data_IF_804846081170
#
_entry.id   IF_804846081170
#
_cell.length_a   1.000
_cell.length_b   1.000
_cell.length_c   1.000
_cell.angle_alpha   90.00
_cell.angle_beta   90.00
_cell.angle_gamma   90.00
#
_symmetry.space_group_name_H-M   'P 1'
#
loop_
_entity.id
_entity.type
_entity.pdbx_description
1 polymer ?
#
# COMPACT_ATOMS: atom_id res chain seq x y z
N UNK A 1 -10.31 -12.85 13.59
CA UNK A 1 -9.16 -12.00 13.73
C UNK A 1 -10.00 -10.56 13.92
N UNK A 2 -9.08 -9.51 14.81
CA UNK A 2 -9.61 -8.29 15.35
C UNK A 2 -9.01 -7.13 14.25
N UNK A 3 -9.53 -5.60 14.63
CA UNK A 3 -9.06 -4.80 14.13
C UNK A 3 -7.83 -4.75 14.65
N UNK A 4 -7.26 -5.14 15.33
CA UNK A 4 -5.56 -5.24 15.92
C UNK A 4 -4.76 -5.93 15.31
N UNK A 5 -5.02 -6.87 14.50
CA UNK A 5 -4.63 -7.86 14.16
C UNK A 5 -4.26 -7.54 12.47
N UNK A 6 -5.50 -6.61 11.72
CA UNK A 6 -5.49 -5.88 10.72
C UNK A 6 -4.86 -4.65 10.43
N UNK A 7 -4.34 -3.96 12.02
CA UNK A 7 -3.84 -2.80 11.95
C UNK A 7 -1.90 -3.29 11.86
N UNK A 8 -2.01 -4.41 12.37
CA UNK A 8 -0.45 -4.73 12.65
C UNK A 8 -0.31 -5.09 11.08
N UNK A 9 -1.30 -5.70 10.36
CA UNK A 9 -0.63 -5.89 8.80
C UNK A 9 -0.38 -4.99 7.99
N UNK A 10 -1.57 -4.14 7.90
CA UNK A 10 -1.48 -2.62 7.26
C UNK A 10 0.22 -2.17 7.85
N UNK A 11 0.67 -1.70 9.19
CA UNK A 11 1.64 -1.19 9.82
C UNK A 11 2.95 -1.95 9.70
N UNK A 12 2.92 -3.47 9.52
CA UNK A 12 3.86 -3.70 8.52
C UNK A 12 4.19 -3.79 7.03
N UNK A 13 3.01 -3.85 6.51
CA UNK A 13 3.11 -3.99 4.93
C UNK A 13 3.87 -2.71 4.72
N UNK A 14 3.34 -1.37 5.31
CA UNK A 14 3.38 -0.03 5.30
C UNK A 14 4.86 0.12 5.63
N UNK A 15 5.67 -0.07 6.67
CA UNK A 15 6.94 -0.26 6.59
C UNK A 15 7.97 -0.69 6.30
N UNK A 16 7.48 -2.00 5.37
CA UNK A 16 8.26 -2.42 4.16
C UNK A 16 8.21 -1.82 3.14
N UNK A 17 6.64 -1.13 2.72
CA UNK A 17 6.90 -0.82 1.62
C UNK A 17 7.58 0.71 1.58
N UNK A 18 7.54 1.42 3.02
CA UNK A 18 8.76 2.45 3.22
C UNK A 18 10.23 2.12 2.55
N UNK A 19 10.37 1.30 3.72
CA UNK A 19 11.66 0.72 3.25
C UNK A 19 12.28 0.57 1.95
N UNK A 20 11.40 -0.30 1.55
CA UNK A 20 11.58 -0.23 -0.15
C UNK A 20 11.77 1.06 -0.87
N UNK A 21 10.85 2.01 -0.97
CA UNK A 21 10.81 3.28 -1.76
C UNK A 21 12.06 3.96 -0.84
N UNK A 22 12.23 4.29 0.00
CA UNK A 22 13.07 4.90 0.27
C UNK A 22 14.85 4.33 -0.12
N UNK A 23 14.68 3.35 -0.07
CA UNK A 23 15.74 2.01 -0.94
C UNK A 23 15.86 2.61 -2.24
N UNK A 24 15.29 2.56 -2.82
CA UNK A 24 15.07 2.47 -4.41
C UNK A 24 14.98 3.53 -4.90
N UNK A 25 14.01 5.27 -4.55
CA UNK A 25 14.16 5.96 -4.79
C UNK A 25 15.36 7.03 -5.37
N UNK A 26 16.38 6.71 -4.82
CA UNK A 26 17.93 7.55 -5.67
C UNK A 26 18.10 7.18 -6.65
N UNK A 27 17.79 5.67 -6.55
CA UNK A 27 18.45 4.88 -7.90
C UNK A 27 17.31 4.73 -8.62
N UNK A 28 16.36 4.46 -8.59
CA UNK A 28 15.03 5.14 -9.77
C UNK A 28 15.04 6.50 -10.29
N UNK A 29 15.84 7.49 -10.09
CA UNK A 29 15.59 8.93 -10.13
C UNK A 29 16.96 8.83 -11.07
N UNK A 30 17.97 8.06 -10.79
CA UNK A 30 19.24 8.17 -11.76
C UNK A 30 19.49 6.92 -12.18
N UNK A 31 18.51 5.99 -12.52
CA UNK A 31 18.27 5.07 -13.36
C UNK A 31 16.79 4.20 -13.35
N UNK A 32 16.37 3.91 -13.97
CA UNK A 32 15.08 3.29 -13.46
C UNK A 32 15.29 2.52 -14.57
N UNK A 33 15.54 2.57 -15.65
CA UNK A 33 15.92 1.54 -17.07
C UNK A 33 17.45 0.50 -16.35
N UNK A 34 17.98 0.81 -15.47
CA UNK A 34 18.87 0.09 -14.89
C UNK A 34 18.83 -0.74 -13.95
N UNK A 35 17.90 -0.35 -12.80
CA UNK A 35 17.43 -0.98 -11.89
C UNK A 35 15.85 -1.44 -11.21
N UNK A 36 15.18 -1.62 -12.55
CA UNK A 36 13.70 -2.17 -12.99
C UNK A 36 13.55 -3.51 -12.51
N UNK A 37 14.55 -4.54 -12.65
CA UNK A 37 14.74 -5.57 -12.19
C UNK A 37 14.81 -6.20 -11.06
N UNK A 38 15.87 -5.55 -10.35
CA UNK A 38 16.07 -5.27 -9.01
C UNK A 38 14.54 -4.94 -8.20
N UNK A 39 14.42 -3.94 -8.71
CA UNK A 39 13.21 -2.94 -7.54
C UNK A 39 11.98 -3.66 -7.61
N UNK A 40 11.90 -4.64 -8.84
CA UNK A 40 10.38 -5.33 -8.85
C UNK A 40 11.01 -6.95 -8.27
N UNK A 41 12.34 -7.16 -8.36
CA UNK A 41 12.67 -8.46 -7.40
C UNK A 41 12.10 -8.25 -6.14
N UNK A 42 13.00 -7.25 -5.58
CA UNK A 42 12.36 -7.08 -3.94
C UNK A 42 11.55 -6.44 -3.92
N UNK A 43 10.37 -5.95 -4.35
CA UNK A 43 9.03 -6.03 -4.14
C UNK A 43 8.26 -7.18 -3.90
N UNK A 44 8.46 -8.30 -4.83
CA UNK A 44 7.59 -8.97 -4.70
C UNK A 44 7.15 -10.02 -3.74
N UNK A 45 8.41 -10.48 -2.94
CA UNK A 45 8.59 -11.33 -1.46
C UNK A 45 7.19 -10.02 -0.51
N UNK A 46 7.30 -8.82 -0.73
CA UNK A 46 6.48 -8.01 0.13
C UNK A 46 5.31 -8.23 -0.46
N UNK A 47 4.80 -8.36 -2.09
CA UNK A 47 3.49 -8.26 -2.03
C UNK A 47 3.00 -9.64 -1.67
N UNK A 48 4.15 -10.65 -2.15
CA UNK A 48 3.30 -12.26 -1.45
C UNK A 48 3.13 -12.04 -0.43
N UNK A 49 4.12 -11.63 0.45
CA UNK A 49 2.91 -11.83 2.16
C UNK A 49 1.80 -10.81 2.30
N UNK A 50 1.99 -9.74 1.87
CA UNK A 50 0.84 -8.80 2.39
C UNK A 50 -0.32 -9.00 1.53
N UNK A 51 -0.26 -8.91 0.25
CA UNK A 51 -1.40 -8.52 -1.34
C UNK A 51 -1.80 -9.83 -1.66
N UNK A 52 -3.04 -10.01 -2.10
CA UNK A 52 -3.59 -11.05 -2.62
C UNK A 52 -2.92 -10.87 -3.90
N UNK A 53 -3.00 -12.28 -4.68
CA UNK A 53 -2.19 -11.95 -6.41
C UNK A 53 -3.60 -11.54 -7.42
N UNK A 54 -4.67 -11.89 -7.05
CA UNK A 54 -5.99 -10.98 -8.05
C UNK A 54 -6.55 -9.95 -7.17
N UNK A 55 -5.60 -8.81 -6.09
CA UNK A 55 -5.86 -8.01 -5.89
C UNK A 55 -5.70 -6.67 -6.91
N UNK A 56 -6.54 -5.86 -6.82
CA UNK A 56 -6.89 -4.39 -7.92
C UNK A 56 -5.34 -3.93 -7.84
N UNK A 57 -4.78 -3.65 -9.55
CA UNK A 57 -3.72 -2.52 -9.17
C UNK A 57 -2.45 -3.11 -9.12
N UNK A 58 -2.49 -4.74 -8.27
CA UNK A 58 -1.05 -5.41 -7.67
C UNK A 58 -0.19 -5.30 -9.05
N UNK A 59 -0.79 -5.84 -10.21
CA UNK A 59 0.34 -6.33 -11.45
C UNK A 59 0.80 -4.73 -12.09
N UNK A 60 -0.04 -3.84 -11.81
CA UNK A 60 0.69 -2.48 -11.99
C UNK A 60 1.43 -2.08 -11.82
N UNK A 61 1.84 -2.19 -10.10
CA UNK A 61 2.78 -1.96 -9.33
C UNK A 61 3.95 -2.79 -9.64
N UNK A 62 3.77 -4.08 -9.79
CA UNK A 62 5.26 -5.26 -10.22
C UNK A 62 5.38 -4.94 -11.89
N UNK A 63 4.63 -4.85 -12.85
CA UNK A 63 4.84 -4.25 -14.18
C UNK A 63 5.84 -2.72 -14.36
N UNK A 64 5.53 -1.58 -13.27
CA UNK A 64 5.41 -0.57 -13.75
C UNK A 64 5.80 0.01 -11.86
N UNK A 65 6.65 -0.35 -10.98
CA UNK A 65 7.01 0.36 -10.22
C UNK A 65 7.71 1.99 -9.81
N UNK A 66 7.21 2.49 -9.12
CA UNK A 66 7.24 3.72 -8.83
C UNK A 66 7.90 4.03 -7.90
N UNK A 67 8.92 4.91 -7.15
CA UNK A 67 9.16 5.10 -5.78
C UNK A 67 8.78 7.05 -5.90
N UNK A 68 8.64 7.35 -4.63
CA UNK A 68 8.23 8.78 -4.59
C UNK A 68 8.85 9.04 -3.66
N UNK A 69 9.65 10.59 -3.04
CA UNK A 69 9.68 11.20 -1.84
C UNK A 69 8.82 12.80 -1.52
N UNK A 70 8.84 12.60 -0.59
CA UNK A 70 8.17 11.24 0.34
C UNK A 70 7.71 10.51 0.35
N UNK A 71 7.94 9.38 0.98
CA UNK A 71 7.10 8.14 0.37
C UNK A 71 5.55 8.68 1.16
N UNK A 72 4.72 8.00 0.56
CA UNK A 72 2.86 7.33 0.99
C UNK A 72 2.80 6.58 1.99
N UNK A 73 3.64 5.58 1.85
CA UNK A 73 3.54 4.89 2.95
C UNK A 73 4.41 5.13 4.57
N UNK A 74 4.09 5.75 5.43
CA UNK A 74 4.65 5.59 6.50
C UNK A 74 3.59 5.36 7.74
N UNK A 75 3.84 4.51 8.55
CA UNK A 75 2.78 3.87 9.35
C UNK A 75 3.39 5.05 10.66
N UNK A 76 4.52 5.73 10.46
CA UNK A 76 4.92 6.58 12.24
C UNK A 76 4.37 7.99 12.09
N UNK A 77 4.46 8.60 10.75
CA UNK A 77 3.41 9.38 10.50
C UNK A 77 1.83 9.32 10.01
N UNK A 78 1.32 8.45 9.80
CA UNK A 78 0.23 8.79 9.06
C UNK A 78 -0.57 7.93 9.84
N UNK A 79 -1.90 9.02 9.91
CA UNK A 79 -2.86 8.74 11.11
C UNK A 79 -4.43 7.88 10.52
N UNK A 80 -4.38 6.37 11.20
CA UNK A 80 -5.68 5.65 11.24
C UNK A 80 -6.82 6.51 11.56
N UNK A 81 -7.62 7.19 10.70
CA UNK A 81 -8.55 7.78 10.83
C UNK A 81 -9.86 6.90 10.95
N UNK A 82 -10.21 5.47 10.71
CA UNK A 82 -11.38 4.62 11.45
C UNK A 82 -11.14 3.23 10.58
N UNK A 83 -12.02 2.48 11.15
CA UNK A 83 -11.26 0.91 10.97
C UNK A 83 -12.96 0.80 10.69
N UNK A 84 -13.79 -0.06 9.48
CA UNK A 84 -14.78 -0.05 9.38
C UNK A 84 -14.69 -2.29 9.37
N UNK A 85 -15.78 -2.60 9.86
CA UNK A 85 -15.24 -4.11 9.63
C UNK A 85 -16.54 -4.70 8.81
N UNK A 86 -16.98 -5.77 8.76
CA UNK A 86 -17.52 -6.60 8.05
C UNK A 86 -17.35 -8.13 7.84
N UNK A 87 -18.30 -9.02 8.03
CA UNK A 87 -17.99 -10.52 7.87
C UNK A 87 -17.04 -10.90 7.27
N UNK A 88 -16.28 -10.40 6.17
CA UNK A 88 -15.82 -11.22 5.52
C UNK A 88 -13.94 -9.87 4.84
N UNK A 89 -14.92 -8.51 5.35
CA UNK A 89 -13.45 -7.48 5.01
C UNK A 89 -13.42 -6.18 6.18
N UNK A 90 -12.12 -5.83 6.18
CA UNK A 90 -12.20 -5.10 7.03
C UNK A 90 -11.31 -4.05 5.66
N UNK A 91 -12.10 -2.39 6.56
CA UNK A 91 -10.90 -1.26 5.40
C UNK A 91 -10.97 -0.34 6.55
N UNK A 92 -9.19 0.23 5.94
CA UNK A 92 -8.61 0.73 7.12
C UNK A 92 -8.72 2.23 6.26
N UNK A 93 -8.97 3.28 7.00
CA UNK A 93 -8.80 4.84 6.40
C UNK A 93 -7.61 5.58 6.72
N UNK A 94 -6.84 5.54 6.23
CA UNK A 94 -5.21 6.71 6.21
C UNK A 94 -5.48 7.91 5.75
N UNK A 95 -5.12 8.79 6.93
CA UNK A 95 -4.49 9.78 6.37
C UNK A 95 -3.05 10.13 6.12
N UNK A 96 -2.63 10.67 5.07
CA UNK A 96 -0.94 11.45 4.61
C UNK A 96 -0.84 12.36 5.28
N UNK A 97 0.31 12.90 5.90
CA UNK A 97 0.92 13.02 6.41
C UNK A 97 2.12 13.78 6.30
N UNK A 98 3.24 12.88 5.32
CA UNK A 98 4.09 13.18 4.70
C UNK A 98 3.89 13.61 2.99
N UNK A 99 4.82 14.67 3.06
CA UNK A 99 4.47 15.06 1.19
C UNK A 99 2.98 15.88 1.24
N UNK A 100 2.27 15.51 0.44
CA UNK A 100 0.81 15.38 -0.34
C UNK A 100 -0.23 15.09 0.63
N UNK A 101 -1.00 15.62 1.27
CA UNK A 101 -2.06 14.89 2.89
C UNK A 101 -3.22 14.42 0.99
N UNK A 102 -3.07 13.22 1.41
CA UNK A 102 -4.01 12.46 0.98
C UNK A 102 -5.11 10.94 2.11
N UNK A 103 -5.92 11.25 1.17
CA UNK A 103 -6.73 9.77 2.21
C UNK A 103 -7.17 8.94 1.76
N UNK A 104 -6.34 7.95 1.95
CA UNK A 104 -6.77 6.12 1.39
C UNK A 104 -7.06 5.55 2.64
N UNK A 105 -7.68 4.45 1.25
CA UNK A 105 -8.89 3.65 1.83
C UNK A 105 -8.16 2.31 1.34
N UNK A 106 -7.85 1.04 2.46
CA UNK A 106 -6.92 -0.02 2.40
C UNK A 106 -8.07 -1.09 2.32
N UNK A 107 -8.57 -2.20 1.75
CA UNK A 107 -9.29 -3.36 1.96
C UNK A 107 -8.24 -4.17 1.93
N UNK A 108 -8.40 -5.39 3.08
CA UNK A 108 -8.56 -6.18 3.43
C UNK A 108 -9.48 -7.58 3.53
N UNK A 109 -9.36 -8.43 2.82
CA UNK A 109 -9.75 -9.26 2.17
C UNK A 109 -9.28 -10.52 3.95
N UNK A 110 -10.60 -11.49 4.24
CA UNK A 110 -10.11 -13.28 4.76
C UNK A 110 -10.59 -14.07 3.27
N UNK A 111 -9.40 -14.69 3.03
CA UNK A 111 -9.58 -15.87 2.08
C UNK A 111 -8.96 -17.28 2.99
N UNK A 112 -9.75 -18.08 3.40
CA UNK A 112 -9.31 -19.24 4.60
C UNK A 112 -9.20 -18.41 5.77
N UNK A 113 -7.70 -19.04 6.28
CA UNK A 113 -7.32 -18.27 7.71
C UNK A 113 -6.52 -16.79 7.02
N UNK A 114 -6.71 -16.94 6.33
CA UNK A 114 -5.57 -15.45 5.68
C UNK A 114 -6.37 -14.21 5.50
N UNK A 115 -5.36 -12.94 5.58
CA UNK A 115 -5.95 -11.56 5.87
C UNK A 115 -4.67 -11.08 5.28
N UNK A 116 -4.82 -10.54 3.48
CA UNK A 116 -4.12 -9.90 2.97
C UNK A 116 -5.12 -8.73 1.98
N UNK A 117 -4.07 -7.72 2.24
CA UNK A 117 -4.67 -6.53 0.82
C UNK A 117 -5.25 -6.84 -0.32
N UNK A 118 -6.52 -6.14 -0.58
CA UNK A 118 -7.34 -6.78 -2.02
C UNK A 118 -6.97 -5.33 -2.30
N UNK A 119 -7.11 -3.88 -2.32
CA UNK A 119 -7.49 -3.11 -2.90
C UNK A 119 -6.74 -1.60 -2.25
N UNK A 120 -6.29 -0.97 -2.41
CA UNK A 120 -5.92 0.38 -2.28
C UNK A 120 -6.54 1.81 -3.32
N UNK A 121 -7.34 2.57 -2.52
CA UNK A 121 -8.14 3.82 -2.94
C UNK A 121 -7.72 5.28 -3.07
N UNK A 122 -7.85 5.92 -3.43
CA UNK A 122 -7.16 7.25 -3.21
C UNK A 122 -8.43 7.93 -3.27
N UNK A 123 -8.62 8.75 -1.80
CA UNK A 123 -9.79 9.77 -2.34
C UNK A 123 -9.86 11.33 -2.95
N UNK A 124 -10.14 11.30 -4.37
CA UNK A 124 -10.10 12.61 -4.86
C UNK A 124 -11.26 13.49 -4.58
N UNK A 125 -10.52 14.84 -3.81
CA UNK A 125 -11.36 16.07 -3.19
C UNK A 125 -12.04 16.51 -4.41
N UNK A 126 -11.29 16.86 -5.20
CA UNK A 126 -12.25 17.41 -6.54
C UNK A 126 -13.49 16.87 -7.50
N UNK A 127 -13.42 15.41 -7.37
CA UNK A 127 -14.43 14.59 -7.55
C UNK A 127 -15.35 13.90 -6.34
N UNK A 128 -14.67 14.21 -5.59
CA UNK A 128 -15.87 13.85 -3.96
C UNK A 128 -15.80 12.17 -4.00
N UNK A 129 -15.11 11.34 -4.52
CA UNK A 129 -14.98 10.03 -5.01
C UNK A 129 -13.61 9.38 -4.50
N UNK A 130 -14.02 7.87 -4.19
CA UNK A 130 -12.74 7.09 -4.29
C UNK A 130 -12.50 6.58 -5.46
N UNK A 131 -11.11 6.50 -5.51
CA UNK A 131 -10.31 6.00 -6.75
C UNK A 131 -9.65 5.05 -7.00
N UNK A 132 -9.19 4.07 -7.72
CA UNK A 132 -8.17 2.71 -7.69
C UNK A 132 -7.24 2.90 -7.53
N UNK A 133 -6.39 3.17 -6.35
CA UNK A 133 -5.05 3.36 -6.79
C UNK A 133 -3.98 1.86 -6.45
N UNK A 134 -2.96 2.45 -6.96
CA UNK A 134 -2.47 1.11 -7.31
C UNK A 134 -1.54 0.65 -5.70
N UNK A 135 -1.60 -0.71 -5.08
CA UNK A 135 -1.46 -1.30 -4.25
C UNK A 135 0.34 -0.86 -3.78
#
# INVERSE_FOLDING_TARGET
MSEKEVVSIYQSFSSEMKLWNDKFYILMEESAANHRKQVVHELIPIFDRYVWEDAKRRDERLVSPSTEDPCDYDPETNTIEKIESSESDFVIFIQTHSGLENLFRYTFKKRNENWKLSRRDIFLETKKKWMLHHI
#
